data_IF_470442304274
#
_entry.id   IF_470442304274
#
_cell.length_a   1.000
_cell.length_b   1.000
_cell.length_c   1.000
_cell.angle_alpha   90.00
_cell.angle_beta   90.00
_cell.angle_gamma   90.00
#
_symmetry.space_group_name_H-M   'P 1'
#
loop_
_entity.id
_entity.type
_entity.pdbx_description
1 polymer ?
#
# COMPACT_ATOMS: atom_id res chain seq x y z
N UNK A 1 4.90 -7.62 -5.31
CA UNK A 1 3.72 -7.45 -5.01
C UNK A 1 3.14 -6.69 -5.80
N UNK A 2 1.83 -6.21 -6.25
CA UNK A 2 0.75 -6.00 -6.91
C UNK A 2 1.45 -4.67 -7.86
N UNK A 3 2.00 -3.86 -7.31
CA UNK A 3 2.74 -2.70 -7.42
C UNK A 3 4.15 -1.77 -6.79
N UNK A 4 4.91 -2.49 -7.48
CA UNK A 4 6.57 -2.53 -6.69
C UNK A 4 7.20 -1.03 -6.36
N UNK A 5 6.64 0.03 -7.58
CA UNK A 5 7.35 1.02 -7.31
C UNK A 5 5.97 2.69 -6.66
N UNK A 6 4.84 1.90 -6.22
CA UNK A 6 3.71 2.58 -5.35
C UNK A 6 3.96 1.84 -3.99
N UNK A 7 4.24 3.08 -2.75
CA UNK A 7 4.50 2.36 -1.70
C UNK A 7 3.44 2.90 -0.81
N UNK A 8 2.70 2.12 -0.35
CA UNK A 8 1.79 2.17 0.90
C UNK A 8 2.15 1.96 1.92
N UNK A 9 2.65 3.54 3.34
CA UNK A 9 3.01 3.60 4.12
C UNK A 9 2.11 3.72 5.44
N UNK A 10 2.41 2.80 6.12
CA UNK A 10 1.11 3.16 7.53
C UNK A 10 -0.11 2.98 7.52
N UNK A 11 -0.49 2.36 6.60
CA UNK A 11 -1.60 1.20 6.19
C UNK A 11 -2.50 2.96 5.33
N UNK A 12 -2.27 3.08 4.88
CA UNK A 12 -2.54 4.55 4.08
C UNK A 12 -3.93 4.40 3.52
N UNK A 13 -3.79 3.34 2.73
CA UNK A 13 -5.53 2.08 2.43
C UNK A 13 -4.96 0.92 3.15
N UNK A 14 -5.55 -0.52 2.98
CA UNK A 14 -5.20 -1.48 3.40
C UNK A 14 -4.83 -2.20 1.75
N UNK A 15 -3.75 -2.87 2.56
CA UNK A 15 -2.96 -3.54 1.07
C UNK A 15 -3.95 -4.06 0.31
N UNK A 16 -4.90 -5.25 1.04
CA UNK A 16 -5.84 -6.09 0.30
C UNK A 16 -6.29 -5.15 -0.84
N UNK A 17 -7.00 -4.27 -0.29
CA UNK A 17 -8.08 -3.04 -1.65
C UNK A 17 -7.07 -2.87 -2.56
N UNK A 18 -5.93 -2.38 -2.26
CA UNK A 18 -4.74 -2.50 -3.50
C UNK A 18 -4.20 -3.30 -4.17
N UNK A 19 -4.44 -4.86 -3.70
CA UNK A 19 -4.24 -5.75 -4.34
C UNK A 19 -5.29 -6.41 -4.80
N UNK A 20 -6.42 -5.97 -4.43
CA UNK A 20 -7.92 -6.96 -4.81
C UNK A 20 -9.11 -5.83 -5.65
N UNK A 21 -9.38 -4.98 -5.25
CA UNK A 21 -10.33 -3.97 -5.69
C UNK A 21 -9.40 -3.27 -7.04
N UNK A 22 -8.27 -2.96 -6.45
CA UNK A 22 -7.34 -2.08 -7.82
C UNK A 22 -6.93 -3.30 -9.37
N UNK A 23 -6.70 -3.89 -8.45
CA UNK A 23 -5.67 -5.00 -9.15
C UNK A 23 -6.69 -6.43 -10.10
N UNK A 24 -8.37 -6.95 -9.54
CA UNK A 24 -8.82 -7.35 -9.71
C UNK A 24 -9.89 -7.50 -9.43
N UNK A 25 -10.82 -6.20 -9.99
CA UNK A 25 -12.41 -6.21 -10.06
C UNK A 25 -12.69 -7.30 -10.82
N UNK A 26 -13.30 -8.67 -10.54
CA UNK A 26 -13.97 -9.82 -11.57
C UNK A 26 -13.52 -10.47 -12.29
N UNK A 27 -12.25 -11.70 -11.94
CA UNK A 27 -12.64 -13.24 -12.30
C UNK A 27 -11.00 -13.35 -13.15
N UNK A 28 -10.76 -12.10 -14.02
CA UNK A 28 -10.03 -12.00 -14.69
C UNK A 28 -8.57 -11.09 -14.88
N UNK A 29 -7.50 -11.35 -14.76
CA UNK A 29 -6.32 -10.23 -14.85
C UNK A 29 -6.65 -8.87 -16.00
N UNK A 30 -7.42 -8.56 -15.74
CA UNK A 30 -7.57 -7.31 -16.46
C UNK A 30 -6.27 -6.09 -15.94
N UNK A 31 -5.24 -6.25 -16.85
CA UNK A 31 -4.07 -5.14 -16.51
C UNK A 31 -4.41 -3.60 -16.47
N UNK A 32 -4.16 -2.81 -15.40
CA UNK A 32 -4.95 -1.40 -15.31
C UNK A 32 -4.03 -0.56 -16.60
N UNK A 33 -3.16 -1.16 -17.56
CA UNK A 33 -2.38 -0.40 -18.40
C UNK A 33 -3.56 -0.39 -19.76
N UNK A 34 -3.74 1.00 -19.75
CA UNK A 34 -4.17 1.73 -20.77
C UNK A 34 -3.55 2.09 -21.63
N UNK A 35 -4.06 2.65 -23.02
CA UNK A 35 -3.48 3.45 -23.75
C UNK A 35 -3.02 5.06 -23.73
N UNK A 36 -3.94 5.17 -22.46
CA UNK A 36 -3.65 6.47 -21.86
C UNK A 36 -2.60 6.58 -20.51
N UNK A 37 -2.53 5.42 -20.00
CA UNK A 37 -1.39 4.99 -19.35
C UNK A 37 0.23 5.00 -19.79
N UNK A 38 -0.35 4.10 -20.83
CA UNK A 38 1.26 4.25 -21.77
C UNK A 38 1.53 5.88 -22.28
N UNK A 39 1.02 6.64 -22.74
CA UNK A 39 1.12 8.19 -22.89
C UNK A 39 1.75 8.92 -21.88
N UNK A 40 0.78 8.51 -20.59
CA UNK A 40 1.19 9.47 -19.20
C UNK A 40 2.60 8.47 -19.16
N UNK A 41 2.80 7.40 -19.12
CA UNK A 41 4.12 7.00 -18.69
C UNK A 41 5.19 7.63 -20.02
N UNK A 42 5.36 7.65 -21.08
CA UNK A 42 5.83 8.47 -21.81
C UNK A 42 5.57 9.90 -21.61
N UNK A 43 5.04 10.09 -21.20
CA UNK A 43 5.13 11.95 -21.05
C UNK A 43 5.95 11.92 -19.67
N UNK A 44 5.87 11.05 -18.99
CA UNK A 44 6.96 11.19 -17.25
C UNK A 44 8.01 10.65 -17.99
N UNK A 45 8.50 10.00 -18.57
CA UNK A 45 9.97 9.40 -19.10
C UNK A 45 10.36 11.14 -19.18
N UNK A 46 10.23 11.26 -20.74
CA UNK A 46 10.55 13.09 -21.25
C UNK A 46 10.74 13.71 -20.23
N UNK A 47 9.50 14.02 -19.24
CA UNK A 47 9.27 15.53 -18.63
C UNK A 47 10.79 15.32 -17.56
N UNK A 48 10.75 14.11 -16.62
CA UNK A 48 11.86 13.82 -15.60
C UNK A 48 13.47 13.80 -16.61
N UNK A 49 13.48 12.83 -17.51
CA UNK A 49 15.04 12.89 -18.39
C UNK A 49 15.14 15.22 -18.47
N UNK A 50 14.41 15.74 -18.95
CA UNK A 50 14.71 17.30 -19.25
C UNK A 50 14.64 17.59 -17.75
N UNK A 51 14.34 17.11 -16.56
CA UNK A 51 14.26 17.88 -15.45
C UNK A 51 15.40 17.56 -14.79
N UNK A 52 15.97 16.01 -15.13
CA UNK A 52 17.42 15.89 -14.28
C UNK A 52 18.72 16.37 -15.03
N UNK A 53 18.17 16.61 -16.45
CA UNK A 53 19.41 17.36 -17.22
C UNK A 53 19.25 19.11 -16.95
N UNK A 54 18.40 19.39 -16.49
CA UNK A 54 18.58 21.09 -16.02
C UNK A 54 18.42 20.75 -14.39
N UNK A 55 18.53 19.97 -13.59
CA UNK A 55 18.51 19.89 -12.25
C UNK A 55 18.48 20.98 -11.56
N UNK A 56 17.57 21.67 -11.38
CA UNK A 56 17.66 22.95 -10.27
C UNK A 56 17.07 23.29 -9.19
N UNK A 57 17.13 24.05 -9.11
CA UNK A 57 15.68 24.91 -7.18
C UNK A 57 14.52 24.49 -7.82
N UNK A 58 13.32 24.33 -6.52
CA UNK A 58 12.20 24.34 -7.15
C UNK A 58 11.59 24.98 -7.94
N UNK A 59 11.50 26.16 -8.10
CA UNK A 59 10.77 26.99 -9.38
C UNK A 59 11.48 26.55 -10.65
N UNK A 60 12.72 26.36 -10.72
CA UNK A 60 12.94 25.83 -12.30
C UNK A 60 11.81 24.29 -12.43
N UNK A 61 12.02 23.29 -11.28
CA UNK A 61 11.63 21.95 -11.67
C UNK A 61 10.09 22.14 -11.53
N UNK A 62 9.59 23.63 -10.97
CA UNK A 62 8.00 23.98 -10.80
C UNK A 62 7.06 23.99 -12.50
N UNK A 63 8.48 24.72 -13.36
CA UNK A 63 7.89 24.91 -14.39
C UNK A 63 8.11 24.11 -15.66
N UNK A 64 9.27 22.94 -15.12
CA UNK A 64 9.58 22.55 -16.71
C UNK A 64 9.40 21.00 -16.03
N UNK A 65 8.46 20.57 -15.45
CA UNK A 65 8.42 19.16 -14.51
C UNK A 65 6.92 19.14 -13.55
N UNK A 66 6.88 19.93 -12.92
CA UNK A 66 6.04 19.74 -12.34
C UNK A 66 4.24 20.29 -12.63
N UNK A 67 4.37 21.22 -13.25
CA UNK A 67 3.37 22.11 -14.09
C UNK A 67 3.05 21.02 -15.03
N UNK A 68 3.97 20.99 -16.00
CA UNK A 68 3.20 19.91 -17.55
C UNK A 68 3.30 18.15 -16.80
N UNK A 69 3.63 17.85 -15.80
CA UNK A 69 3.29 16.66 -15.05
C UNK A 69 1.88 16.33 -14.75
N UNK A 70 1.55 17.99 -13.95
CA UNK A 70 -0.05 17.99 -13.18
C UNK A 70 -0.93 18.35 -14.43
N UNK A 71 -0.48 18.76 -15.41
CA UNK A 71 -1.53 19.24 -16.54
C UNK A 71 -1.85 17.61 -17.46
N UNK A 72 -0.52 17.30 -17.94
CA UNK A 72 -0.77 16.35 -18.86
C UNK A 72 -0.93 15.08 -18.65
N UNK A 73 -0.90 14.34 -17.25
CA UNK A 73 -0.53 13.29 -16.33
C UNK A 73 -2.31 13.12 -15.55
N UNK A 74 -2.16 14.39 -15.02
CA UNK A 74 -2.86 13.89 -13.40
C UNK A 74 -4.11 14.92 -13.81
N UNK A 75 -4.11 16.04 -14.99
CA UNK A 75 -5.44 16.75 -15.15
C UNK A 75 -5.56 17.83 -14.20
N UNK A 76 -4.31 18.41 -13.60
CA UNK A 76 -4.66 19.48 -12.42
C UNK A 76 -4.26 20.71 -13.02
N UNK A 77 -4.46 21.44 -12.93
CA UNK A 77 -4.11 23.52 -12.67
C UNK A 77 -2.96 23.43 -11.49
N UNK A 78 -2.32 23.64 -11.74
CA UNK A 78 -1.00 24.16 -10.81
C UNK A 78 -1.17 25.50 -10.66
N UNK A 79 -1.94 26.29 -9.47
CA UNK A 79 -2.30 27.46 -9.20
C UNK A 79 -0.69 28.25 -8.97
N UNK A 80 -1.79 29.30 -8.00
CA UNK A 80 -0.11 30.31 -7.49
C UNK A 80 0.04 29.99 -6.08
N UNK A 81 1.00 30.25 -5.89
CA UNK A 81 1.58 29.40 -4.71
C UNK A 81 2.97 29.96 -3.87
N UNK A 82 2.96 30.11 -2.74
CA UNK A 82 3.40 30.62 -1.49
C UNK A 82 4.79 29.73 -0.82
N UNK A 83 5.67 29.88 -0.88
CA UNK A 83 6.92 29.13 -0.33
C UNK A 83 6.86 27.47 -0.64
N UNK A 84 6.32 27.03 -1.84
CA UNK A 84 6.34 25.81 -2.27
C UNK A 84 5.07 25.07 -2.51
N UNK A 85 4.37 26.17 -1.77
CA UNK A 85 3.06 25.35 -1.64
C UNK A 85 1.54 26.00 -2.38
N UNK A 86 0.97 25.19 -3.21
CA UNK A 86 0.17 25.64 -4.17
C UNK A 86 -1.28 25.22 -4.21
N UNK A 87 -2.41 25.60 -4.62
CA UNK A 87 -3.19 25.12 -5.02
C UNK A 87 -3.74 24.49 -6.30
N UNK A 88 -3.94 23.07 -6.40
CA UNK A 88 -4.20 22.09 -7.07
C UNK A 88 -5.76 22.53 -7.28
N UNK A 89 -6.52 23.34 -8.71
CA UNK A 89 -7.57 23.26 -9.25
C UNK A 89 -7.68 22.08 -10.22
N UNK A 90 -9.29 21.99 -10.62
CA UNK A 90 -9.23 21.32 -12.22
C UNK A 90 -8.96 22.30 -13.26
N UNK A 91 -8.94 23.33 -13.43
CA UNK A 91 -8.67 24.35 -14.69
C UNK A 91 -8.61 25.14 -14.17
N UNK A 92 -7.59 26.58 -14.12
CA UNK A 92 -7.16 27.83 -14.54
C UNK A 92 -8.48 28.93 -14.11
N UNK A 93 -9.39 28.72 -15.09
CA UNK A 93 -11.15 28.85 -14.92
C UNK A 93 -11.66 28.86 -13.46
N UNK A 94 -11.21 28.02 -12.54
CA UNK A 94 -11.82 27.59 -11.58
C UNK A 94 -11.06 28.39 -10.36
N UNK A 95 -9.54 28.52 -10.96
CA UNK A 95 -8.50 29.47 -10.27
C UNK A 95 -8.77 31.00 -10.17
N UNK A 96 -9.14 31.11 -11.43
CA UNK A 96 -9.80 32.66 -11.69
C UNK A 96 -11.12 33.06 -10.99
N UNK A 97 -11.74 32.40 -11.00
CA UNK A 97 -13.69 32.43 -10.54
C UNK A 97 -12.69 32.41 -8.97
N UNK A 98 -12.45 32.08 -8.49
CA UNK A 98 -12.00 32.23 -6.59
C UNK A 98 -12.40 30.60 -6.16
N UNK A 99 -12.60 29.93 -7.18
CA UNK A 99 -13.42 28.46 -6.70
C UNK A 99 -12.05 28.04 -5.78
N UNK A 100 -12.72 27.42 -5.08
CA UNK A 100 -11.64 26.31 -3.99
C UNK A 100 -10.97 25.14 -4.23
N UNK A 101 -9.54 25.08 -3.90
CA UNK A 101 -8.37 24.36 -4.63
C UNK A 101 -9.12 22.79 -4.27
N UNK A 102 -8.92 21.72 -5.32
CA UNK A 102 -9.27 19.94 -4.86
C UNK A 102 -8.37 19.81 -3.98
N UNK A 103 -7.17 20.43 -4.06
CA UNK A 103 -6.23 20.15 -3.04
C UNK A 103 -4.69 20.89 -2.81
N UNK A 104 -4.33 20.53 -1.94
CA UNK A 104 -2.98 21.58 -1.50
C UNK A 104 -1.94 20.69 -2.40
N UNK A 105 -0.78 21.16 -3.02
CA UNK A 105 -0.19 20.51 -2.93
C UNK A 105 1.46 21.48 -2.77
N UNK A 106 2.62 20.37 -2.42
CA UNK A 106 3.99 21.08 -2.46
C UNK A 106 4.80 20.60 -3.40
N UNK A 107 5.41 21.94 -3.87
CA UNK A 107 6.74 21.08 -5.22
C UNK A 107 8.17 21.58 -4.70
N UNK A 108 8.88 20.61 -4.18
CA UNK A 108 10.10 20.49 -4.22
C UNK A 108 11.16 20.77 -5.30
N UNK A 109 12.51 21.23 -4.72
CA UNK A 109 13.59 20.84 -5.83
C UNK A 109 13.69 19.39 -6.43
N UNK A 110 14.21 18.87 -7.48
CA UNK A 110 14.76 17.91 -8.02
C UNK A 110 14.91 16.42 -6.98
N UNK A 111 15.98 16.83 -6.58
CA UNK A 111 16.40 15.59 -5.38
C UNK A 111 15.66 15.63 -4.13
N UNK A 112 15.10 16.55 -3.76
CA UNK A 112 14.91 17.03 -2.08
C UNK A 112 14.17 15.66 -1.74
N UNK A 113 14.38 15.16 -0.91
CA UNK A 113 14.08 14.25 0.14
C UNK A 113 13.08 14.29 0.80
N UNK A 114 11.47 13.84 0.26
CA UNK A 114 10.52 14.49 1.02
C UNK A 114 10.35 14.54 2.92
N UNK A 115 11.55 13.78 3.69
CA UNK A 115 11.11 13.48 5.15
C UNK A 115 12.57 13.98 5.88
N UNK A 116 13.66 14.55 5.00
CA UNK A 116 14.45 15.10 5.49
C UNK A 116 14.39 16.66 5.96
N UNK A 117 14.81 17.09 6.61
CA UNK A 117 15.46 18.73 6.96
C UNK A 117 16.48 19.24 5.99
N UNK A 118 16.16 20.11 4.97
CA UNK A 118 17.54 21.03 4.79
C UNK A 118 17.07 22.74 5.04
N UNK A 119 18.07 23.32 4.96
CA UNK A 119 18.46 24.56 5.07
C UNK A 119 17.60 24.97 6.23
N UNK A 120 17.68 24.27 7.54
CA UNK A 120 16.78 24.34 9.21
C UNK A 120 15.74 24.18 9.01
N UNK A 121 14.91 24.06 7.68
CA UNK A 121 13.35 24.10 7.44
C UNK A 121 13.32 22.69 8.09
N UNK A 122 11.66 22.40 8.50
CA UNK A 122 11.10 21.06 8.54
C UNK A 122 11.12 20.35 7.29
N UNK A 123 10.51 19.35 7.60
CA UNK A 123 10.64 18.23 6.17
C UNK A 123 9.31 18.41 5.24
N UNK A 124 9.95 18.70 3.95
CA UNK A 124 8.74 19.22 3.26
C UNK A 124 7.47 17.79 3.23
N UNK A 125 7.30 16.96 3.71
CA UNK A 125 6.26 16.01 4.69
C UNK A 125 5.50 16.91 5.46
N UNK A 126 5.88 17.36 6.45
CA UNK A 126 5.50 18.08 7.81
C UNK A 126 5.51 19.61 7.11
N UNK A 127 5.94 20.43 6.41
CA UNK A 127 5.59 21.36 5.77
C UNK A 127 3.88 21.64 5.30
N UNK A 128 3.96 20.32 3.97
CA UNK A 128 2.48 20.65 3.80
C UNK A 128 1.24 19.95 4.49
N UNK A 129 1.87 18.87 5.64
CA UNK A 129 1.00 18.46 6.69
C UNK A 129 0.56 19.90 7.70
N UNK A 130 1.30 20.39 7.33
CA UNK A 130 1.01 21.52 8.56
C UNK A 130 0.04 22.58 7.98
N UNK A 131 0.17 22.64 6.76
CA UNK A 131 -0.60 23.91 6.06
C UNK A 131 -1.72 23.21 5.54
N UNK A 132 -2.27 22.32 5.26
CA UNK A 132 -3.14 20.97 4.86
C UNK A 132 -3.90 21.19 6.36
N UNK A 133 -3.17 21.37 7.56
CA UNK A 133 -4.23 21.47 8.65
C UNK A 133 -4.95 22.56 9.23
N UNK A 134 -3.87 23.82 8.89
CA UNK A 134 -4.60 25.47 8.91
C UNK A 134 -5.63 25.84 7.54
N UNK A 135 -5.52 24.64 6.44
CA UNK A 135 -6.86 25.03 5.56
C UNK A 135 -7.95 25.18 6.18
N UNK A 136 -9.13 26.39 5.30
CA UNK A 136 -9.98 26.81 5.78
C UNK A 136 -11.15 25.95 5.31
N UNK A 137 -10.88 26.02 4.22
CA UNK A 137 -11.39 24.61 3.37
C UNK A 137 -11.47 23.12 4.12
N UNK A 138 -12.57 22.40 3.94
CA UNK A 138 -12.14 20.90 3.74
C UNK A 138 -11.39 20.73 3.03
N UNK A 139 -10.03 20.80 3.03
CA UNK A 139 -9.22 19.84 1.82
C UNK A 139 -8.33 18.84 3.12
N UNK A 140 -9.08 17.46 2.54
CA UNK A 140 -8.61 16.38 3.25
C UNK A 140 -7.27 15.75 2.70
N UNK A 141 -6.84 15.83 1.58
CA UNK A 141 -5.51 15.19 1.17
C UNK A 141 -4.75 16.66 0.82
N UNK A 142 -3.48 16.09 0.54
CA UNK A 142 -2.39 17.12 -0.25
C UNK A 142 -1.26 16.22 -0.76
N UNK A 143 -0.92 16.74 -2.05
CA UNK A 143 0.18 15.87 -2.63
C UNK A 143 1.77 16.65 -2.68
N UNK A 144 2.75 15.97 -3.14
CA UNK A 144 3.90 16.21 -2.89
C UNK A 144 4.33 15.64 -3.70
N UNK A 145 5.49 16.35 -4.51
CA UNK A 145 5.87 16.31 -5.91
C UNK A 145 7.67 17.08 -5.99
N UNK A 146 8.42 16.08 -6.08
CA UNK A 146 9.67 16.34 -6.16
C UNK A 146 9.83 15.69 -7.81
N UNK A 147 11.12 15.61 -7.62
CA UNK A 147 11.86 14.74 -9.09
C UNK A 147 11.93 13.71 -9.02
N UNK A 148 11.89 12.99 -7.96
CA UNK A 148 12.15 11.80 -7.55
C UNK A 148 10.51 10.48 -7.18
N UNK A 149 9.95 11.83 -6.29
CA UNK A 149 8.69 11.61 -5.45
C UNK A 149 7.40 12.18 -5.94
N UNK A 150 6.25 11.35 -5.72
CA UNK A 150 4.83 11.73 -5.57
C UNK A 150 4.22 10.83 -4.82
N UNK A 151 3.79 12.02 -3.87
CA UNK A 151 3.38 11.06 -2.63
C UNK A 151 1.87 11.80 -2.39
N UNK A 152 0.97 11.17 -2.03
CA UNK A 152 -0.20 11.35 -1.36
C UNK A 152 -0.45 11.58 0.21
N UNK A 153 -0.72 13.00 0.70
CA UNK A 153 -1.03 12.45 2.60
C UNK A 153 -2.07 12.86 2.81
N UNK A 154 -2.64 12.47 3.78
CA UNK A 154 -3.97 13.11 4.36
C UNK A 154 -3.77 13.93 5.70
N UNK A 155 -4.67 15.19 5.52
CA UNK A 155 -4.59 15.71 6.90
C UNK A 155 -5.07 14.68 8.19
N UNK A 156 -4.40 15.68 8.85
CA UNK A 156 -4.21 14.96 10.37
C UNK A 156 -5.84 14.79 11.07
N UNK A 157 -5.98 13.57 11.23
CA UNK A 157 -7.34 13.31 11.44
C UNK A 157 -7.83 12.42 10.69
N UNK A 158 -7.94 12.46 9.54
CA UNK A 158 -8.35 11.49 8.17
C UNK A 158 -7.97 10.19 8.45
N UNK A 159 -6.98 9.62 8.79
CA UNK A 159 -6.78 8.10 8.89
C UNK A 159 -5.27 8.07 9.89
N UNK A 160 -4.26 6.70 9.58
CA UNK A 160 -3.41 6.75 10.10
C UNK A 160 -2.34 7.91 10.45
N UNK A 161 -1.55 8.00 11.94
CA UNK A 161 -1.12 8.78 11.42
C UNK A 161 0.57 8.70 10.40
N UNK A 162 0.69 10.02 10.04
CA UNK A 162 1.74 9.72 9.14
C UNK A 162 1.81 8.36 7.93
N UNK A 163 0.73 8.04 7.45
CA UNK A 163 0.31 7.30 6.99
C UNK A 163 0.51 8.25 5.35
N UNK A 164 0.96 7.61 4.39
CA UNK A 164 0.92 7.98 2.65
C UNK A 164 1.00 7.00 1.61
N UNK A 165 0.68 7.17 0.40
CA UNK A 165 0.95 6.71 -0.67
C UNK A 165 1.80 7.54 -1.92
N UNK A 166 3.21 6.64 -1.97
CA UNK A 166 3.70 7.57 -2.88
C UNK A 166 4.39 6.71 -4.18
N UNK A 167 3.96 6.97 -5.04
CA UNK A 167 4.83 6.71 -6.50
C UNK A 167 6.33 6.91 -6.36
N UNK A 168 7.55 6.05 -6.10
CA UNK A 168 8.83 6.26 -6.68
C UNK A 168 9.05 6.22 -8.22
N UNK A 169 9.16 7.46 -8.87
CA UNK A 169 9.57 7.61 -9.64
C UNK A 169 10.51 7.22 -10.92
N UNK A 170 11.87 7.15 -10.54
CA UNK A 170 12.96 6.61 -10.60
C UNK A 170 12.76 4.77 -11.02
N UNK A 171 11.95 4.37 -10.11
CA UNK A 171 11.74 3.04 -9.84
C UNK A 171 10.35 2.33 -10.50
N UNK A 172 9.71 3.67 -10.96
CA UNK A 172 8.95 3.44 -11.70
C UNK A 172 9.34 2.91 -13.12
N UNK A 173 10.02 3.86 -13.55
CA UNK A 173 10.48 4.34 -14.72
C UNK A 173 11.60 3.29 -15.30
N UNK A 174 12.40 2.91 -14.66
CA UNK A 174 13.19 1.83 -14.65
C UNK A 174 13.04 0.02 -14.58
N UNK A 175 11.63 0.58 -13.89
CA UNK A 175 11.37 -1.00 -14.00
C UNK A 175 10.37 -1.02 -14.84
N UNK A 176 9.84 0.07 -16.07
CA UNK A 176 8.93 -0.28 -16.86
C UNK A 176 7.52 -0.40 -16.07
N UNK A 177 7.03 0.23 -14.71
CA UNK A 177 6.03 -0.43 -14.08
C UNK A 177 4.46 0.33 -14.22
N UNK A 178 4.15 0.13 -15.63
CA UNK A 178 2.85 1.27 -16.11
C UNK A 178 1.81 0.67 -14.91
N UNK A 179 1.78 -0.44 -14.24
CA UNK A 179 0.66 -1.11 -13.14
C UNK A 179 0.84 0.28 -12.47
N UNK A 180 1.84 0.13 -11.51
CA UNK A 180 1.94 1.10 -10.55
C UNK A 180 1.46 2.48 -10.71
N UNK A 181 1.59 3.24 -12.53
CA UNK A 181 1.65 4.60 -12.73
C UNK A 181 0.09 4.49 -12.71
N UNK A 182 -0.44 3.29 -13.44
CA UNK A 182 -2.24 3.21 -13.52
C UNK A 182 -2.49 3.87 -11.74
N UNK A 183 -2.08 2.59 -11.57
CA UNK A 183 -2.45 2.96 -9.90
C UNK A 183 -2.45 4.61 -9.35
N UNK A 184 -1.08 4.81 -9.58
CA UNK A 184 -0.91 6.51 -9.10
C UNK A 184 -2.02 7.64 -9.93
N UNK A 185 -2.08 7.17 -11.35
CA UNK A 185 -3.03 7.86 -12.04
C UNK A 185 -4.71 8.14 -11.48
N UNK A 186 -4.77 6.87 -11.05
CA UNK A 186 -6.28 6.59 -10.49
C UNK A 186 -6.52 7.46 -9.32
N UNK A 187 -5.19 7.31 -8.44
CA UNK A 187 -5.98 7.84 -7.09
C UNK A 187 -5.36 9.15 -6.58
N UNK A 188 -4.45 9.43 -7.21
CA UNK A 188 -3.81 10.53 -7.22
C UNK A 188 -3.75 12.18 -8.47
N UNK A 189 -4.99 11.04 -9.89
CA UNK A 189 -5.69 12.27 -10.42
C UNK A 189 -6.61 12.95 -10.58
N UNK A 190 -6.66 13.90 -11.07
CA UNK A 190 -7.95 15.34 -10.03
C UNK A 190 -9.45 14.57 -10.50
N UNK A 191 -9.58 13.66 -11.25
CA UNK A 191 -10.51 12.57 -11.31
C UNK A 191 -11.18 12.38 -10.26
N UNK A 192 -10.06 11.82 -9.39
CA UNK A 192 -10.20 11.25 -7.81
C UNK A 192 -10.41 12.48 -6.79
N UNK A 193 -10.72 13.50 -6.94
CA UNK A 193 -11.14 14.56 -6.26
C UNK A 193 -12.09 15.66 -6.78
N UNK A 194 -12.40 15.32 -7.97
CA UNK A 194 -13.29 16.37 -8.59
C UNK A 194 -14.87 16.02 -8.15
N UNK A 195 -15.54 16.60 -7.67
CA UNK A 195 -17.13 16.09 -7.20
C UNK A 195 -17.85 15.75 -8.44
N UNK A 196 -18.65 14.69 -8.08
CA UNK A 196 -19.62 13.99 -8.51
C UNK A 196 -20.88 14.96 -9.21
N UNK A 197 -22.27 14.77 -9.96
CA UNK A 197 -23.00 15.25 -9.47
C UNK A 197 -23.80 15.14 -8.23
N UNK A 198 -23.79 14.37 -7.50
CA UNK A 198 -23.57 14.18 -6.15
C UNK A 198 -23.04 15.05 -5.22
N UNK A 199 -21.86 15.34 -5.28
CA UNK A 199 -21.45 16.08 -4.91
C UNK A 199 -20.31 15.46 -3.93
N UNK A 200 -20.36 14.23 -3.89
CA UNK A 200 -19.37 12.92 -3.84
C UNK A 200 -17.98 13.21 -4.24
N UNK A 201 -17.03 12.68 -3.38
CA UNK A 201 -15.83 12.72 -4.28
C UNK A 201 -15.33 11.40 -4.33
N UNK A 202 -14.60 11.06 -5.41
CA UNK A 202 -14.69 9.30 -5.85
C UNK A 202 -13.45 8.89 -5.38
N UNK A 203 -12.68 9.50 -4.32
CA UNK A 203 -11.60 9.06 -3.36
C UNK A 203 -12.34 8.58 -2.17
N UNK A 204 -13.68 9.15 -2.13
CA UNK A 204 -14.47 8.93 -0.37
C UNK A 204 -14.67 7.22 -0.41
N UNK A 205 -15.23 7.48 -1.73
CA UNK A 205 -15.84 5.93 -2.58
C UNK A 205 -14.73 4.57 -2.21
N UNK A 206 -13.67 5.31 -2.22
CA UNK A 206 -12.44 4.47 -2.47
C UNK A 206 -11.91 4.36 -1.21
N UNK A 207 -12.06 5.30 0.00
CA UNK A 207 -11.27 4.93 1.17
C UNK A 207 -12.79 4.23 2.01
N UNK A 208 -13.89 4.39 1.50
CA UNK A 208 -15.19 3.73 2.67
C UNK A 208 -14.72 1.86 2.25
N UNK A 209 -14.91 1.90 0.75
CA UNK A 209 -14.41 0.41 0.39
C UNK A 209 -13.27 -0.16 1.38
N UNK A 210 -11.88 0.65 1.31
CA UNK A 210 -10.69 0.01 1.74
C UNK A 210 -11.04 -0.25 2.95
N UNK A 211 -11.53 0.88 4.04
CA UNK A 211 -11.85 0.80 5.31
C UNK A 211 -13.10 -0.51 5.64
N UNK A 212 -14.11 -0.73 4.80
CA UNK A 212 -14.91 -1.72 5.22
C UNK A 212 -14.01 -3.03 5.00
N UNK A 213 -12.95 -3.12 4.06
CA UNK A 213 -12.36 -4.22 3.64
C UNK A 213 -11.56 -4.33 4.90
N UNK A 214 -10.70 -3.60 5.58
CA UNK A 214 -9.80 -3.62 6.62
C UNK A 214 -10.26 -4.41 7.96
N UNK A 215 -11.85 -3.67 7.95
CA UNK A 215 -12.51 -4.27 9.62
C UNK A 215 -13.49 -5.65 8.53
N UNK A 216 -13.32 -6.07 7.71
CA UNK A 216 -13.80 -7.59 7.01
C UNK A 216 -12.77 -8.63 7.23
N UNK A 217 -11.62 -8.18 6.53
CA UNK A 217 -10.41 -8.80 6.91
C UNK A 217 -10.15 -9.13 8.69
N UNK A 218 -10.21 -7.85 9.29
CA UNK A 218 -10.26 -8.35 10.99
C UNK A 218 -10.99 -9.00 11.16
N UNK A 219 -12.45 -9.02 11.06
CA UNK A 219 -13.31 -10.15 11.45
C UNK A 219 -13.32 -11.57 10.95
N UNK A 220 -12.52 -11.58 9.72
CA UNK A 220 -12.52 -12.75 9.03
C UNK A 220 -11.42 -13.13 10.01
N UNK A 221 -10.18 -13.16 9.87
CA UNK A 221 -8.98 -12.89 10.96
C UNK A 221 -10.03 -13.34 12.17
N UNK A 222 -10.47 -12.89 12.96
CA UNK A 222 -10.95 -13.28 14.09
C UNK A 222 -11.96 -14.51 13.72
N UNK A 223 -12.63 -14.47 12.85
CA UNK A 223 -13.19 -16.08 13.38
C UNK A 223 -12.28 -17.25 12.70
N UNK A 224 -11.42 -17.25 12.21
CA UNK A 224 -10.37 -18.01 11.41
C UNK A 224 -9.22 -18.10 12.79
N UNK A 225 -8.93 -17.19 13.48
CA UNK A 225 -8.40 -17.93 14.64
C UNK A 225 -9.62 -19.11 15.58
N UNK A 226 -10.58 -18.45 16.22
CA UNK A 226 -11.38 -19.06 16.89
C UNK A 226 -12.13 -20.43 16.27
N UNK A 227 -12.23 -20.75 14.82
CA UNK A 227 -12.08 -21.74 14.37
C UNK A 227 -11.30 -22.69 14.32
N UNK A 228 -9.99 -22.28 13.91
CA UNK A 228 -8.77 -22.47 14.33
C UNK A 228 -8.53 -23.48 15.66
N UNK A 229 -8.22 -22.49 16.66
CA UNK A 229 -8.41 -22.81 18.46
C UNK A 229 -9.31 -24.17 18.38
N UNK A 230 -10.75 -23.86 17.90
CA UNK A 230 -11.44 -25.03 17.99
C UNK A 230 -11.23 -26.66 17.54
N UNK A 231 -10.78 -26.35 16.32
CA UNK A 231 -10.26 -27.56 15.46
C UNK A 231 -8.97 -27.99 15.73
N UNK A 232 -8.17 -27.65 16.84
CA UNK A 232 -6.97 -27.72 17.17
C UNK A 232 -7.36 -28.28 18.26
N UNK A 233 -7.79 -27.88 19.42
CA UNK A 233 -8.47 -28.73 20.43
C UNK A 233 -9.40 -30.09 20.18
N UNK A 234 -9.86 -29.78 19.05
CA UNK A 234 -10.87 -31.38 18.95
C UNK A 234 -9.61 -32.29 18.50
N UNK A 235 -8.85 -32.01 17.55
CA UNK A 235 -7.96 -32.59 16.86
C UNK A 235 -7.33 -33.84 17.89
N UNK A 236 -6.78 -32.48 19.04
CA UNK A 236 -5.69 -32.88 19.85
C UNK A 236 -6.75 -34.24 20.90
N UNK A 237 -7.75 -33.84 21.16
CA UNK A 237 -8.71 -34.64 21.82
C UNK A 237 -8.96 -36.04 21.69
N UNK A 238 -9.39 -35.78 20.37
CA UNK A 238 -9.51 -36.93 19.29
C UNK A 238 -8.32 -38.08 19.75
N UNK A 239 -7.17 -37.25 19.17
CA UNK A 239 -5.59 -37.95 19.38
C UNK A 239 -5.10 -38.96 20.73
N UNK A 240 -6.15 -38.13 21.79
CA UNK A 240 -6.08 -38.29 23.07
C UNK A 240 -7.14 -39.65 23.69
N UNK A 241 -7.74 -39.63 22.67
CA UNK A 241 -8.95 -40.77 23.88
C UNK A 241 -10.00 -40.31 24.12
N UNK A 242 -10.29 -38.52 24.01
CA UNK A 242 -11.37 -37.96 25.22
C UNK A 242 -11.50 -37.74 26.50
N UNK A 243 -10.07 -37.86 27.57
CA UNK A 243 -9.95 -38.16 29.20
C UNK A 243 -9.33 -36.83 29.27
N UNK A 244 -9.17 -36.13 28.78
CA UNK A 244 -7.93 -35.06 29.61
C UNK A 244 -8.56 -33.63 29.83
N UNK A 245 -7.93 -32.91 30.58
CA UNK A 245 -7.89 -31.85 30.90
C UNK A 245 -8.18 -30.87 29.61
N UNK A 246 -8.89 -30.46 30.02
CA UNK A 246 -9.63 -29.28 28.79
C UNK A 246 -8.62 -28.24 29.09
N UNK A 247 -8.34 -27.87 30.04
CA UNK A 247 -7.80 -26.49 29.96
C UNK A 247 -6.54 -26.41 29.56
N UNK A 248 -5.92 -27.56 29.55
CA UNK A 248 -4.42 -28.31 29.37
C UNK A 248 -4.59 -27.99 27.52
N UNK A 249 -5.07 -29.18 27.32
CA UNK A 249 -5.58 -28.96 25.88
C UNK A 249 -5.62 -27.59 25.24
N UNK A 250 -6.67 -26.84 25.70
CA UNK A 250 -6.64 -25.23 25.06
C UNK A 250 -5.58 -24.23 25.14
N UNK A 251 -4.80 -24.31 26.71
CA UNK A 251 -3.29 -23.71 26.72
C UNK A 251 -2.55 -23.97 25.13
N UNK A 252 -2.53 -25.99 25.02
CA UNK A 252 -1.55 -26.27 24.08
C UNK A 252 -1.98 -25.86 22.77
N UNK A 253 -3.23 -25.99 22.52
CA UNK A 253 -3.97 -25.28 20.85
C UNK A 253 -3.74 -23.48 20.76
N UNK A 254 -3.95 -23.07 21.99
CA UNK A 254 -4.00 -21.38 21.73
C UNK A 254 -2.18 -21.32 21.66
N UNK A 255 -1.50 -21.83 22.03
CA UNK A 255 0.19 -22.10 22.00
C UNK A 255 0.63 -22.18 20.94
N UNK A 256 -0.07 -23.49 19.93
CA UNK A 256 0.10 -23.80 18.37
C UNK A 256 -0.40 -22.73 18.01
N UNK A 257 -1.48 -22.25 18.40
CA UNK A 257 -2.18 -21.48 17.18
C UNK A 257 -1.27 -19.52 16.93
N UNK A 258 -0.73 -19.08 18.62
CA UNK A 258 0.19 -18.21 18.45
C UNK A 258 1.44 -18.26 17.86
N UNK A 259 2.07 -19.80 18.10
CA UNK A 259 3.30 -19.88 17.02
C UNK A 259 2.77 -20.00 15.20
N UNK A 260 2.20 -20.56 14.66
CA UNK A 260 1.79 -20.69 13.61
C UNK A 260 1.56 -18.99 13.13
N UNK A 261 0.65 -18.26 13.63
CA UNK A 261 0.64 -16.82 14.15
C UNK A 261 1.53 -16.29 13.40
N UNK A 262 2.84 -15.90 14.88
CA UNK A 262 4.23 -15.68 14.71
C UNK A 262 4.81 -15.88 13.67
N UNK A 263 4.84 -16.95 13.02
CA UNK A 263 5.38 -17.76 12.04
C UNK A 263 5.08 -17.01 10.37
N UNK A 264 3.58 -16.86 10.58
CA UNK A 264 3.12 -15.96 9.30
C UNK A 264 3.14 -14.98 9.33
N UNK A 265 3.48 -13.98 10.17
CA UNK A 265 3.87 -12.61 10.58
C UNK A 265 5.06 -12.66 10.18
N UNK A 266 6.35 -13.22 10.64
CA UNK A 266 7.64 -13.15 10.22
C UNK A 266 7.77 -13.51 8.79
N UNK A 267 7.01 -14.60 7.95
CA UNK A 267 6.87 -15.07 6.41
C UNK A 267 6.92 -13.24 5.84
N UNK A 268 5.90 -12.96 6.56
CA UNK A 268 5.00 -11.31 5.81
C UNK A 268 6.31 -10.30 5.86
N UNK A 269 6.31 -10.27 6.96
CA UNK A 269 7.51 -9.20 7.08
C UNK A 269 8.92 -8.87 6.81
N UNK A 270 9.22 -10.50 6.59
CA UNK A 270 11.09 -10.54 6.47
C UNK A 270 10.80 -10.99 5.27
N UNK A 271 11.62 -10.66 3.81
CA UNK A 271 10.87 -11.57 2.55
C UNK A 271 12.73 -12.16 2.29
N UNK A 272 13.80 -11.80 3.12
CA UNK A 272 14.32 -12.93 3.15
C UNK A 272 14.73 -14.10 3.56
N UNK A 273 13.53 -14.30 4.73
CA UNK A 273 13.27 -15.67 4.91
C UNK A 273 13.00 -16.72 3.58
N UNK A 274 11.71 -16.11 2.44
CA UNK A 274 11.68 -16.81 1.66
C UNK A 274 12.60 -16.22 0.45
N UNK A 275 13.56 -15.80 0.42
CA UNK A 275 14.92 -15.86 -0.59
C UNK A 275 15.62 -16.93 -0.36
N UNK A 276 15.37 -17.79 0.63
CA UNK A 276 15.89 -18.76 0.75
C UNK A 276 15.48 -20.03 0.20
N UNK A 277 15.89 -20.45 -1.26
CA UNK A 277 14.94 -21.84 -1.63
C UNK A 277 14.69 -22.83 -0.84
N UNK A 278 15.54 -23.27 -0.28
CA UNK A 278 15.26 -24.35 0.85
C UNK A 278 14.21 -24.00 2.05
N UNK A 279 13.99 -22.80 2.27
CA UNK A 279 13.04 -22.91 3.47
C UNK A 279 11.96 -22.22 2.47
N UNK A 280 11.79 -21.76 1.78
CA UNK A 280 10.58 -21.25 1.16
C UNK A 280 9.67 -22.84 0.23
N UNK A 281 10.25 -23.49 -0.35
CA UNK A 281 10.23 -24.84 -0.77
C UNK A 281 9.85 -25.92 0.46
N UNK A 282 10.40 -25.98 1.11
CA UNK A 282 10.03 -26.88 1.86
C UNK A 282 9.90 -26.98 3.52
N UNK A 283 9.63 -25.83 3.94
CA UNK A 283 9.54 -25.35 5.54
C UNK A 283 8.42 -24.19 5.68
N UNK A 284 8.39 -23.27 4.75
CA UNK A 284 7.52 -22.56 4.51
C UNK A 284 5.88 -22.71 4.92
N UNK A 285 5.60 -21.83 5.81
CA UNK A 285 4.26 -22.16 5.71
C UNK A 285 3.30 -21.73 4.84
N UNK A 286 3.18 -21.21 3.98
CA UNK A 286 2.86 -20.80 2.61
C UNK A 286 2.89 -22.19 1.49
N UNK A 287 4.29 -22.47 1.80
CA UNK A 287 4.33 -23.49 1.17
C UNK A 287 3.43 -25.12 1.78
N UNK A 288 3.68 -25.11 2.73
CA UNK A 288 2.80 -26.35 3.45
C UNK A 288 1.25 -26.13 3.07
N UNK A 289 0.48 -24.69 2.89
CA UNK A 289 -0.84 -24.61 2.36
C UNK A 289 -0.95 -24.76 1.47
N UNK A 290 0.06 -24.22 0.46
CA UNK A 290 -0.36 -24.57 -1.25
C UNK A 290 -0.77 -25.87 -1.26
N UNK A 291 0.41 -27.14 -0.72
CA UNK A 291 0.18 -28.30 -1.05
C UNK A 291 -1.24 -29.07 -0.09
N UNK A 292 -1.49 -28.18 0.92
CA UNK A 292 -2.82 -29.01 1.25
C UNK A 292 -3.82 -28.14 0.44
N UNK A 293 -3.68 -27.40 -0.36
CA UNK A 293 -4.99 -26.42 -1.00
C UNK A 293 -5.00 -27.12 -2.35
N UNK A 294 -3.87 -27.57 -2.56
CA UNK A 294 -3.84 -27.86 -4.32
C UNK A 294 -4.42 -29.32 -4.44
N UNK A 295 -4.94 -29.92 -3.51
CA UNK A 295 -5.20 -31.30 -3.26
C UNK A 295 -6.79 -31.61 -3.13
N UNK A 296 -7.69 -32.30 -3.96
CA UNK A 296 -9.24 -32.75 -4.27
C UNK A 296 -9.59 -33.71 -3.28
N UNK A 297 -8.44 -34.41 -2.93
CA UNK A 297 -8.64 -35.42 -1.59
C UNK A 297 -7.90 -35.19 -0.31
N UNK A 298 -8.72 -34.98 0.79
CA UNK A 298 -8.05 -34.83 2.19
C UNK A 298 -6.98 -35.89 2.52
N UNK A 299 -5.62 -35.58 2.97
CA UNK A 299 -5.08 -36.66 3.13
C UNK A 299 -5.89 -37.45 4.09
N UNK A 300 -5.17 -38.65 4.02
CA UNK A 300 -4.97 -39.85 5.20
C UNK A 300 -4.78 -39.07 6.74
N UNK A 301 -5.73 -39.58 7.71
CA UNK A 301 -5.62 -39.13 9.12
C UNK A 301 -4.11 -39.70 9.35
N UNK A 302 -3.02 -39.00 10.08
CA UNK A 302 -1.82 -39.46 10.75
C UNK A 302 -0.71 -39.83 9.35
N UNK A 303 -0.67 -39.73 8.37
CA UNK A 303 -0.11 -40.55 7.04
C UNK A 303 0.93 -39.90 6.17
N UNK A 304 0.68 -38.47 6.24
CA UNK A 304 1.50 -37.29 5.71
C UNK A 304 2.45 -36.82 6.63
N UNK A 305 2.96 -37.11 7.55
CA UNK A 305 4.17 -35.83 8.17
C UNK A 305 3.61 -34.09 8.31
N UNK A 306 2.97 -33.88 8.19
CA UNK A 306 2.33 -32.33 7.94
C UNK A 306 2.56 -31.73 9.23
N UNK A 307 2.29 -32.21 10.41
CA UNK A 307 2.14 -32.33 11.40
C UNK A 307 3.95 -32.13 12.06
N UNK A 308 4.65 -32.96 12.03
CA UNK A 308 6.04 -33.32 11.43
C UNK A 308 6.66 -32.24 11.63
N UNK A 309 6.60 -31.42 10.18
CA UNK A 309 6.96 -30.35 9.40
C UNK A 309 6.15 -29.22 9.59
N UNK A 310 5.39 -28.84 10.66
CA UNK A 310 4.88 -27.92 11.34
C UNK A 310 5.85 -27.50 12.96
N UNK A 311 5.99 -28.56 13.36
CA UNK A 311 6.82 -29.03 14.19
C UNK A 311 8.13 -28.58 14.42
N UNK A 312 8.63 -29.08 13.07
CA UNK A 312 10.38 -28.48 12.25
C UNK A 312 10.29 -27.09 12.10
N UNK A 313 9.28 -26.55 11.82
CA UNK A 313 8.92 -24.89 11.29
C UNK A 313 9.34 -24.34 12.54
N UNK A 314 8.53 -24.73 13.85
CA UNK A 314 8.35 -24.43 15.27
C UNK A 314 10.05 -24.58 15.62
N UNK A 315 11.03 -25.53 15.30
CA UNK A 315 12.55 -25.63 15.84
C UNK A 315 13.00 -24.76 14.93
N UNK A 316 12.76 -24.47 13.57
CA UNK A 316 13.92 -23.77 12.63
C UNK A 316 13.52 -22.23 13.26
N UNK A 317 12.28 -21.82 13.67
CA UNK A 317 11.99 -20.68 14.33
C UNK A 317 12.82 -20.42 15.65
N UNK A 318 12.91 -21.45 16.26
CA UNK A 318 13.35 -21.08 17.93
C UNK A 318 14.86 -21.48 17.61
N UNK A 319 15.68 -22.02 16.51
CA UNK A 319 16.70 -22.50 16.85
C UNK A 319 18.03 -21.95 15.44
N UNK A 320 17.20 -21.40 14.64
CA UNK A 320 17.84 -21.41 13.15
C UNK A 320 17.80 -22.92 11.81
N UNK A 321 18.05 -22.63 10.68
CA UNK A 321 18.05 -23.27 9.76
C UNK A 321 18.99 -24.59 10.10
N UNK A 322 18.95 -26.04 10.51
CA UNK A 322 19.81 -26.59 10.53
C UNK A 322 20.58 -26.48 9.35
N UNK A 323 22.18 -26.78 9.60
CA UNK A 323 23.08 -26.23 8.50
C UNK A 323 23.56 -27.71 8.11
#
# INVERSE_FOLDING_TARGET
>A
MLFPSLRNRGGFFSDYYLGTVFGRASGRRRSLVTREVDAAFRTLTRLRERAEQRAGDAATIREIFARPLLRDVFGYHLGEGEKGIHGLFASAEDEASGKPPLLLAYVGAFDEDPDTKRDGKAPPTERLAAELAKARVDLRYGLLLTGERLRLIRRKGEGPRGAYLELDIPECLEAEDRESLAAALRLFGASAFTPGEDGSLPIDAIERESRQHAERVSEDLKRAVFQTAERLIQALLDARGGTEDLTALRDAALTCLYRLLFILYAEARDPRLLQNPVYRDSYSLDALVREVSGRDDPPAANRFGLWDRVLALFAVHRDGLPG
#
